data_IF_410322677619
#
_entry.id   IF_410322677619
#
_cell.length_a   1.000
_cell.length_b   1.000
_cell.length_c   1.000
_cell.angle_alpha   90.00
_cell.angle_beta   90.00
_cell.angle_gamma   90.00
#
_symmetry.space_group_name_H-M   'P 1'
#
loop_
_entity.id
_entity.type
_entity.pdbx_description
1 polymer ?
#
# COMPACT_ATOMS: atom_id res chain seq x y z
N UNK A 1 26.89 7.25 0.64
CA UNK A 1 25.89 7.96 -0.02
C UNK A 1 25.27 7.67 -1.01
N UNK A 2 24.09 7.65 -0.98
CA UNK A 2 23.20 7.01 -1.81
C UNK A 2 22.94 8.07 -3.17
N UNK A 3 22.85 7.29 -4.27
CA UNK A 3 22.70 8.29 -5.66
C UNK A 3 21.56 8.50 -5.93
N UNK A 4 20.38 8.13 -6.00
CA UNK A 4 19.08 7.75 -6.27
C UNK A 4 18.30 7.76 -5.50
N UNK A 5 16.80 8.32 -5.44
CA UNK A 5 15.88 8.32 -5.03
C UNK A 5 15.12 7.31 -5.00
N UNK A 6 13.89 6.36 -4.02
CA UNK A 6 13.13 5.84 -3.84
C UNK A 6 12.08 6.67 -2.64
N UNK A 7 11.20 6.34 -3.85
CA UNK A 7 9.86 7.63 -3.20
C UNK A 7 8.36 7.08 -3.39
N UNK A 8 7.81 6.44 -2.50
CA UNK A 8 6.62 6.14 -2.83
C UNK A 8 5.61 7.01 -2.19
N UNK A 9 4.78 7.50 -2.86
CA UNK A 9 3.35 8.48 -1.97
C UNK A 9 2.18 7.17 -2.15
N UNK A 10 1.72 7.09 -1.13
CA UNK A 10 0.16 6.18 -1.33
C UNK A 10 -1.39 7.19 -0.43
N UNK A 11 -2.16 7.23 -1.23
CA UNK A 11 -3.22 7.33 -0.24
C UNK A 11 -4.20 6.60 -0.66
N UNK A 12 -5.07 5.68 0.10
CA UNK A 12 -6.02 4.84 0.33
C UNK A 12 -6.81 4.41 1.27
N UNK A 13 -7.65 3.08 1.12
CA UNK A 13 -8.36 2.63 2.44
C UNK A 13 -7.43 1.36 3.36
N UNK A 14 -7.59 1.14 4.51
CA UNK A 14 -6.51 -0.06 4.99
C UNK A 14 -7.41 -1.23 5.42
N UNK A 15 -7.26 -2.34 4.22
CA UNK A 15 -7.85 -3.17 4.15
C UNK A 15 -8.27 -4.22 5.19
N UNK A 16 -8.05 -4.09 6.39
CA UNK A 16 -8.22 -4.45 7.94
C UNK A 16 -7.80 -3.66 8.96
N UNK A 17 -7.69 -4.41 10.33
CA UNK A 17 -7.18 -4.38 11.26
C UNK A 17 -5.93 -4.04 11.12
N UNK A 18 -4.50 -3.32 11.89
CA UNK A 18 -3.14 -3.49 11.92
C UNK A 18 -2.52 -4.38 12.51
N UNK A 19 -1.42 -5.17 12.35
CA UNK A 19 -1.30 -6.39 12.54
C UNK A 19 0.35 -5.72 13.61
N UNK A 20 0.31 -6.10 14.82
CA UNK A 20 1.30 -5.47 15.36
C UNK A 20 2.65 -6.76 15.66
N UNK A 21 3.85 -7.06 15.87
CA UNK A 21 4.52 -8.47 16.43
C UNK A 21 5.49 -7.69 16.55
N UNK A 22 5.96 -8.36 17.92
CA UNK A 22 7.76 -7.51 18.49
C UNK A 22 8.71 -9.15 18.39
N UNK A 23 9.38 -8.29 17.53
CA UNK A 23 10.82 -8.69 16.91
C UNK A 23 11.74 -9.17 18.62
N UNK A 24 12.30 -10.57 18.56
CA UNK A 24 13.27 -11.24 19.69
C UNK A 24 13.86 -10.36 20.77
N UNK A 25 14.20 -8.91 19.84
CA UNK A 25 15.28 -7.99 20.19
C UNK A 25 14.30 -7.08 20.99
N UNK A 26 13.30 -6.90 20.86
CA UNK A 26 11.74 -5.97 21.45
C UNK A 26 11.38 -5.02 20.41
N UNK A 27 11.73 -5.12 19.69
CA UNK A 27 10.75 -3.90 18.33
C UNK A 27 9.87 -4.41 17.75
N UNK A 28 9.25 -3.00 17.84
CA UNK A 28 7.66 -3.67 17.34
C UNK A 28 7.52 -3.23 15.97
N UNK A 29 6.96 -3.91 15.14
CA UNK A 29 6.71 -3.80 13.68
C UNK A 29 5.27 -4.44 13.64
N UNK A 30 4.72 -3.33 12.22
CA UNK A 30 3.16 -3.21 12.21
C UNK A 30 3.29 -3.32 10.81
N UNK A 31 2.36 -4.23 10.41
CA UNK A 31 1.73 -4.13 8.84
C UNK A 31 0.75 -3.86 8.64
N UNK A 32 0.23 -3.30 7.43
CA UNK A 32 -1.01 -3.01 7.00
C UNK A 32 -1.35 -3.31 5.49
N UNK A 33 -2.12 -3.75 5.12
CA UNK A 33 -2.52 -4.31 3.73
C UNK A 33 -3.52 -2.75 3.49
N UNK A 34 -2.99 -2.20 2.14
CA UNK A 34 -3.45 -0.67 1.78
C UNK A 34 -4.21 -1.01 0.20
N UNK A 35 -5.40 -0.33 0.27
CA UNK A 35 -5.98 -0.60 -1.23
C UNK A 35 -6.14 0.96 -1.92
N UNK A 36 -5.22 1.01 -3.28
CA UNK A 36 -5.96 1.95 -3.72
C UNK A 36 -6.52 1.55 -5.46
N UNK A 37 -7.46 2.43 -5.64
CA UNK A 37 -8.71 2.39 -7.09
C UNK A 37 -8.11 3.53 -7.86
N UNK A 38 -7.71 2.69 -9.00
CA UNK A 38 -7.75 3.54 -10.03
C UNK A 38 -9.13 3.42 -11.16
N UNK A 39 -9.78 4.57 -11.65
CA UNK A 39 -10.95 4.64 -12.43
C UNK A 39 -10.36 4.91 -13.70
N UNK A 40 -11.04 4.72 -14.87
CA UNK A 40 -10.65 5.18 -16.19
C UNK A 40 -11.68 4.58 -17.06
N UNK A 41 -11.75 5.37 -18.19
CA UNK A 41 -12.75 5.02 -19.30
C UNK A 41 -12.23 4.08 -20.74
N UNK A 42 -12.51 2.57 -20.56
CA UNK A 42 -11.74 2.14 -21.75
C UNK A 42 -12.41 2.53 -23.30
N UNK A 43 -10.79 2.43 -24.09
CA UNK A 43 -11.12 3.21 -25.05
C UNK A 43 -11.43 2.35 -26.26
N UNK A 44 -11.90 1.05 -26.09
CA UNK A 44 -12.52 0.23 -27.18
C UNK A 44 -13.65 -0.39 -26.91
N UNK A 45 -14.19 -0.08 -25.81
CA UNK A 45 -15.60 -0.56 -25.28
C UNK A 45 -16.73 0.62 -24.79
N UNK A 46 -15.79 1.90 -24.56
CA UNK A 46 -16.24 3.40 -23.93
C UNK A 46 -16.59 2.89 -22.40
N UNK A 47 -16.84 1.42 -21.56
CA UNK A 47 -16.95 1.41 -20.99
C UNK A 47 -16.46 1.98 -19.45
N UNK A 48 -16.73 2.69 -18.09
CA UNK A 48 -16.26 2.87 -17.40
C UNK A 48 -15.28 1.76 -16.25
N UNK A 49 -14.01 1.44 -16.04
CA UNK A 49 -13.93 0.40 -15.42
C UNK A 49 -12.58 0.67 -14.10
N UNK A 50 -13.02 -0.22 -13.30
CA UNK A 50 -12.09 0.48 -11.42
C UNK A 50 -11.46 -0.93 -11.81
N UNK A 51 -10.07 -0.92 -11.40
CA UNK A 51 -8.49 -1.52 -10.52
C UNK A 51 -8.97 -1.40 -9.25
N UNK A 52 -8.35 -1.76 -8.39
CA UNK A 52 -7.57 -2.40 -7.08
C UNK A 52 -6.15 -2.88 -7.19
N UNK A 53 -5.53 -1.98 -6.51
CA UNK A 53 -4.23 -2.79 -6.41
C UNK A 53 -4.03 -2.82 -4.56
N UNK A 54 -3.12 -3.51 -4.55
CA UNK A 54 -2.72 -4.03 -2.69
C UNK A 54 -1.80 -4.05 -2.32
N UNK A 55 -1.56 -2.92 -1.55
CA UNK A 55 0.42 -2.89 -0.66
C UNK A 55 0.13 -2.95 -0.01
N UNK A 56 1.63 -3.63 0.57
CA UNK A 56 1.49 -4.51 1.71
C UNK A 56 2.54 -3.32 2.70
N UNK A 57 2.09 -2.48 3.46
CA UNK A 57 3.10 -1.64 4.32
C UNK A 57 3.46 -1.71 5.80
N UNK A 58 5.24 -1.50 6.11
CA UNK A 58 5.69 -2.30 6.95
C UNK A 58 6.41 -1.04 7.42
N UNK A 59 5.71 -0.96 9.09
CA UNK A 59 6.07 0.06 9.71
C UNK A 59 7.45 -0.36 10.66
N UNK A 60 8.63 0.15 11.13
CA UNK A 60 9.67 -0.16 11.84
C UNK A 60 9.66 0.68 13.06
N UNK A 61 9.62 0.48 14.67
CA UNK A 61 9.97 1.00 15.38
C UNK A 61 10.95 1.10 16.33
#
# INVERSE_FOLDING_TARGET
>A
MARGVNKVILVGNVGGDPETRYMPNGNAVTNITLATSESWKDKQTGQQQERTEWHRVVFFG
#
